data_IF_941233733368
#
_entry.id   IF_941233733368
#
_cell.length_a   1.000
_cell.length_b   1.000
_cell.length_c   1.000
_cell.angle_alpha   90.00
_cell.angle_beta   90.00
_cell.angle_gamma   90.00
#
_symmetry.space_group_name_H-M   'P 1'
#
loop_
_entity.id
_entity.type
_entity.pdbx_description
1 polymer ?
#
# COMPACT_ATOMS: atom_id res chain seq x y z
N UNK A 1 36.20 7.81 -3.61
CA UNK A 1 35.07 7.98 -4.44
C UNK A 1 33.78 7.51 -4.02
N UNK A 2 32.81 8.56 -3.52
CA UNK A 2 31.79 8.28 -2.81
C UNK A 2 30.66 7.71 -3.92
N UNK A 3 30.64 6.12 -3.47
CA UNK A 3 29.58 5.43 -4.55
C UNK A 3 28.09 5.95 -4.81
N UNK A 4 27.62 6.83 -6.04
CA UNK A 4 26.49 7.76 -5.53
C UNK A 4 25.28 6.30 -6.19
N UNK A 5 25.17 6.10 -4.63
CA UNK A 5 23.43 5.77 -4.54
C UNK A 5 22.28 6.25 -5.06
N UNK A 6 21.14 5.73 -6.37
CA UNK A 6 20.32 6.16 -6.63
C UNK A 6 19.52 5.81 -5.72
N UNK A 7 19.25 7.18 -5.01
CA UNK A 7 18.54 6.88 -3.85
C UNK A 7 16.58 6.77 -4.30
N UNK A 8 15.77 6.05 -4.14
CA UNK A 8 14.30 5.95 -3.87
C UNK A 8 14.10 7.07 -3.93
N UNK A 9 12.60 7.54 -4.52
CA UNK A 9 11.73 8.52 -3.76
C UNK A 9 11.06 7.19 -2.61
N UNK A 10 11.14 8.23 -1.73
CA UNK A 10 10.57 7.27 -0.33
C UNK A 10 10.30 8.21 0.10
N UNK A 11 9.84 9.13 0.70
CA UNK A 11 8.77 10.16 1.33
C UNK A 11 7.29 10.42 -0.03
N UNK A 12 6.36 10.58 0.53
CA UNK A 12 5.05 10.63 -0.11
C UNK A 12 4.36 11.66 0.01
N UNK A 13 4.31 13.25 -0.22
CA UNK A 13 2.91 13.72 0.41
C UNK A 13 1.66 13.40 -0.21
N UNK A 14 0.83 13.12 0.26
CA UNK A 14 -0.72 12.70 -0.30
C UNK A 14 -1.74 14.15 0.59
N UNK A 15 -2.42 14.93 -0.19
CA UNK A 15 -3.04 16.21 -0.10
C UNK A 15 -4.08 15.76 0.22
N UNK A 16 -4.76 14.79 -0.63
CA UNK A 16 -6.06 14.61 -0.99
C UNK A 16 -6.22 12.88 -1.42
N UNK A 17 -7.13 11.88 -1.14
CA UNK A 17 -7.32 10.76 -1.97
C UNK A 17 -8.08 9.89 -0.62
N UNK A 18 -7.88 8.42 -0.35
CA UNK A 18 -8.76 7.95 0.68
C UNK A 18 -7.69 8.38 2.09
N UNK A 19 -7.77 8.94 2.51
CA UNK A 19 -6.82 10.11 3.78
C UNK A 19 -7.59 10.65 4.36
N UNK A 20 -7.68 10.84 5.90
CA UNK A 20 -8.78 11.83 7.01
C UNK A 20 -8.19 13.00 6.47
N UNK A 21 -6.76 12.93 6.66
CA UNK A 21 -6.28 14.23 7.01
C UNK A 21 -4.94 14.61 5.43
N UNK A 22 -4.50 15.71 4.91
CA UNK A 22 -3.19 15.51 4.66
C UNK A 22 -2.00 14.95 4.82
N UNK A 23 -1.22 13.87 4.68
CA UNK A 23 -0.13 13.18 5.19
C UNK A 23 1.04 12.73 4.52
N UNK A 24 1.99 12.92 5.27
CA UNK A 24 3.26 12.25 4.68
C UNK A 24 3.18 11.19 4.99
N UNK A 25 3.84 9.73 4.20
CA UNK A 25 4.10 9.11 4.46
C UNK A 25 5.50 8.26 3.99
N UNK A 26 5.97 7.81 4.73
CA UNK A 26 7.18 6.98 4.18
C UNK A 26 7.72 6.11 3.58
N UNK A 27 6.45 5.03 3.21
CA UNK A 27 6.38 3.95 2.49
C UNK A 27 5.08 3.75 1.59
N UNK A 28 5.50 3.03 0.26
CA UNK A 28 4.53 3.00 -1.00
C UNK A 28 3.52 2.29 -0.47
N UNK A 29 3.52 1.48 0.14
CA UNK A 29 2.89 0.17 0.65
C UNK A 29 1.39 1.29 1.77
N UNK A 30 1.91 2.06 2.28
CA UNK A 30 0.91 2.94 2.98
C UNK A 30 0.08 3.78 2.01
N UNK A 31 0.91 4.32 0.92
CA UNK A 31 0.28 5.57 -0.16
C UNK A 31 -0.29 4.91 -1.21
N UNK A 32 -0.18 3.61 -2.10
CA UNK A 32 -0.95 3.15 -2.76
C UNK A 32 -2.20 2.69 -2.79
N UNK A 33 -2.74 1.99 -2.17
CA UNK A 33 -3.97 1.58 -1.44
C UNK A 33 -5.08 3.08 -1.41
N UNK A 34 -4.23 4.10 -0.81
CA UNK A 34 -4.58 5.42 -0.42
C UNK A 34 -5.01 6.23 -1.65
N UNK A 35 -4.10 5.91 -3.06
CA UNK A 35 -4.29 6.86 -4.32
C UNK A 35 -4.38 6.11 -5.43
N UNK A 36 -4.47 5.11 -5.64
CA UNK A 36 -4.97 4.12 -6.57
C UNK A 36 -6.23 4.12 -6.68
N UNK A 37 -7.22 4.07 -7.95
CA UNK A 37 -8.51 4.19 -8.65
C UNK A 37 -9.07 5.10 -7.56
N UNK A 38 -8.71 6.07 -7.13
CA UNK A 38 -9.70 7.02 -7.00
C UNK A 38 -9.00 8.76 -7.44
N UNK A 39 -9.65 9.95 -7.19
CA UNK A 39 -8.83 11.21 -7.78
C UNK A 39 -8.25 11.01 -6.29
N UNK A 40 -7.03 11.47 -6.39
CA UNK A 40 -5.78 11.67 -5.55
C UNK A 40 -4.93 12.43 -6.11
N UNK A 41 -4.47 13.61 -4.92
CA UNK A 41 -3.14 14.39 -5.66
C UNK A 41 -2.17 14.36 -4.81
N UNK A 42 -0.99 13.83 -5.21
CA UNK A 42 -0.15 13.37 -4.77
C UNK A 42 1.32 13.88 -5.10
N UNK A 43 2.54 13.15 -4.15
CA UNK A 43 3.68 13.34 -4.58
C UNK A 43 4.67 12.99 -4.28
N UNK A 44 5.89 12.32 -4.88
CA UNK A 44 6.76 11.78 -4.09
C UNK A 44 8.37 12.15 -4.20
N UNK A 45 9.09 12.07 -3.14
CA UNK A 45 10.25 13.23 -3.03
C UNK A 45 11.53 12.33 -2.26
N UNK A 46 12.52 12.72 -2.32
CA UNK A 46 13.68 11.81 -1.55
C UNK A 46 14.17 12.34 -0.07
N UNK A 47 13.64 13.15 0.49
CA UNK A 47 13.31 13.47 1.52
C UNK A 47 12.23 14.43 2.17
N UNK A 48 12.13 14.07 3.23
CA UNK A 48 10.74 14.75 4.30
C UNK A 48 10.59 16.20 3.92
N UNK A 49 11.77 16.84 3.97
CA UNK A 49 11.72 18.73 3.94
C UNK A 49 11.38 19.06 2.68
N UNK A 50 11.57 17.94 1.33
CA UNK A 50 10.81 18.24 0.27
C UNK A 50 9.62 18.04 0.03
N UNK A 51 9.10 17.25 0.54
CA UNK A 51 7.39 16.86 0.97
C UNK A 51 7.27 17.60 2.06
N UNK A 52 7.36 18.14 2.73
CA UNK A 52 6.79 19.34 3.79
C UNK A 52 6.83 20.45 3.05
N UNK A 53 7.84 20.88 2.53
CA UNK A 53 7.74 22.26 1.55
C UNK A 53 6.59 21.65 -0.11
N UNK A 54 6.27 20.79 -0.19
CA UNK A 54 4.94 20.56 -1.45
C UNK A 54 3.76 20.77 -0.52
N UNK A 55 3.76 20.35 0.44
CA UNK A 55 2.48 20.25 1.46
C UNK A 55 2.39 21.68 1.26
N UNK A 56 2.99 22.60 2.20
CA UNK A 56 2.79 24.25 2.07
C UNK A 56 2.56 24.70 1.01
N UNK A 57 3.43 24.50 0.17
CA UNK A 57 3.23 24.96 -1.52
C UNK A 57 1.28 24.73 -1.69
N UNK A 58 0.63 23.44 -1.07
CA UNK A 58 -0.50 22.72 -1.60
C UNK A 58 -1.71 23.40 -0.71
N UNK A 59 -1.10 24.48 0.54
CA UNK A 59 -2.36 24.87 1.59
C UNK A 59 -1.96 24.20 2.33
N UNK A 60 -1.20 22.64 2.72
CA UNK A 60 -1.56 22.38 4.06
C UNK A 60 -0.46 22.62 4.73
N UNK A 61 -0.18 23.41 5.79
CA UNK A 61 0.38 24.06 6.57
C UNK A 61 1.73 22.68 7.84
N UNK A 62 0.12 21.88 8.27
CA UNK A 62 1.06 20.95 9.51
C UNK A 62 0.41 19.28 8.65
N UNK A 63 0.85 18.89 7.89
CA UNK A 63 0.32 17.66 7.55
C UNK A 63 1.02 16.81 8.80
N UNK A 64 0.35 16.01 8.94
CA UNK A 64 0.62 14.58 9.39
C UNK A 64 1.28 13.73 9.28
N UNK A 65 2.54 13.05 9.73
CA UNK A 65 3.68 12.28 9.12
C UNK A 65 3.68 11.07 9.61
N UNK A 66 3.41 9.95 8.77
CA UNK A 66 3.80 8.58 9.10
C UNK A 66 4.97 8.12 8.57
N UNK A 67 6.61 8.63 9.27
CA UNK A 67 7.58 8.16 9.25
C UNK A 67 8.18 6.51 9.40
N UNK A 68 8.45 5.99 9.16
CA UNK A 68 8.81 4.45 9.93
C UNK A 68 10.29 4.43 9.86
N UNK A 69 10.94 3.44 10.72
CA UNK A 69 12.37 3.56 10.79
C UNK A 69 12.88 2.96 9.62
N UNK A 70 14.14 4.04 9.50
CA UNK A 70 14.95 3.76 8.42
C UNK A 70 14.74 4.28 6.80
N UNK A 71 13.12 5.14 7.27
CA UNK A 71 13.06 5.49 5.45
C UNK A 71 14.62 6.63 5.31
N UNK A 72 14.29 6.83 3.88
CA UNK A 72 15.52 7.27 2.68
C UNK A 72 16.34 6.28 2.78
N UNK A 73 16.50 4.83 3.64
CA UNK A 73 17.54 3.97 4.02
C UNK A 73 16.97 2.63 3.01
N UNK A 74 15.90 2.62 2.15
CA UNK A 74 15.57 1.19 2.19
C UNK A 74 16.21 1.42 0.23
N UNK A 75 16.81 1.49 -0.17
CA UNK A 75 17.24 1.73 -1.84
C UNK A 75 18.54 0.67 -1.32
N UNK A 76 18.33 -0.69 -2.05
CA UNK A 76 20.37 -1.33 -2.28
C UNK A 76 20.82 -0.38 -2.57
N UNK A 77 22.54 -0.86 -2.30
CA UNK A 77 23.49 -0.19 -3.06
C UNK A 77 23.75 -0.83 -4.29
N UNK A 78 24.54 0.19 -5.06
CA UNK A 78 25.43 -0.20 -6.51
C UNK A 78 25.96 -1.13 -6.31
N UNK A 79 25.30 -2.55 -7.22
CA UNK A 79 26.19 -3.72 -6.81
C UNK A 79 25.97 -4.82 -6.18
N UNK A 80 24.95 -4.32 -5.04
CA UNK A 80 24.86 -5.56 -4.14
C UNK A 80 23.24 -5.99 -4.83
N UNK A 81 23.00 -7.29 -3.99
CA UNK A 81 21.42 -8.13 -4.20
C UNK A 81 20.62 -6.80 -3.91
N UNK A 82 19.28 -7.10 -4.33
CA UNK A 82 18.20 -6.55 -4.21
C UNK A 82 17.17 -7.53 -4.12
N UNK A 83 16.22 -7.16 -3.16
CA UNK A 83 15.03 -7.70 -2.76
C UNK A 83 13.28 -7.25 -3.64
N UNK A 84 12.88 -7.57 -4.58
CA UNK A 84 11.78 -7.05 -5.54
C UNK A 84 10.16 -7.38 -4.60
N UNK A 85 10.03 -6.52 -4.08
CA UNK A 85 8.74 -7.12 -2.98
C UNK A 85 7.72 -6.59 -4.34
N UNK A 86 6.10 -7.30 -4.53
CA UNK A 86 5.22 -7.28 -5.21
C UNK A 86 4.18 -7.20 -4.43
N UNK A 87 3.25 -6.11 -3.45
CA UNK A 87 2.63 -6.28 -2.99
C UNK A 87 0.37 -6.32 -3.37
N UNK A 88 0.82 -5.87 -4.59
CA UNK A 88 -0.45 -5.69 -5.84
C UNK A 88 0.11 -6.26 -6.72
N UNK A 89 -0.31 -7.51 -7.54
CA UNK A 89 0.44 -7.92 -8.53
C UNK A 89 -0.51 -9.31 -9.00
N UNK A 90 0.12 -10.31 -10.13
CA UNK A 90 -0.68 -11.11 -10.42
C UNK A 90 -0.11 -12.43 -9.75
N UNK A 91 0.58 -12.29 -9.02
CA UNK A 91 1.46 -13.10 -8.14
C UNK A 91 2.75 -11.96 -6.85
N UNK A 92 1.50 -11.93 -5.98
CA UNK A 92 2.05 -10.89 -4.61
C UNK A 92 3.68 -11.68 -3.97
N UNK A 93 4.63 -10.79 -3.62
CA UNK A 93 5.27 -12.06 -2.90
C UNK A 93 6.81 -11.08 -2.90
N UNK A 94 7.97 -12.03 -2.53
CA UNK A 94 9.14 -11.48 -2.70
C UNK A 94 10.12 -11.91 -3.79
N UNK A 95 10.92 -12.02 -4.89
CA UNK A 95 11.84 -12.15 -5.50
C UNK A 95 13.18 -11.59 -5.36
N UNK A 96 14.29 -12.31 -5.54
CA UNK A 96 15.27 -11.23 -6.06
C UNK A 96 16.06 -10.76 -7.07
N UNK A 97 14.95 -11.30 -8.30
CA UNK A 97 14.67 -11.36 -9.98
C UNK A 97 14.06 -9.93 -10.09
N UNK A 98 14.72 -9.22 -11.15
CA UNK A 98 13.51 -8.22 -11.81
C UNK A 98 12.91 -9.08 -13.08
N UNK A 99 13.85 -9.70 -14.11
CA UNK A 99 13.56 -10.18 -14.81
C UNK A 99 13.39 -11.80 -14.93
N UNK A 100 12.72 -12.12 -16.17
CA UNK A 100 12.84 -13.72 -15.79
C UNK A 100 11.26 -14.60 -15.49
N UNK A 101 10.53 -15.69 -15.73
CA UNK A 101 9.51 -15.98 -15.69
C UNK A 101 9.54 -16.19 -13.91
N UNK A 102 10.49 -16.11 -12.95
CA UNK A 102 10.02 -15.93 -11.59
C UNK A 102 10.52 -14.23 -11.24
N UNK A 103 10.72 -13.66 -12.30
CA UNK A 103 11.04 -11.71 -12.03
C UNK A 103 9.73 -11.66 -11.36
N UNK A 104 9.69 -10.19 -10.63
CA UNK A 104 8.59 -9.08 -10.57
C UNK A 104 8.53 -8.41 -11.55
N UNK A 105 9.18 -8.51 -12.86
CA UNK A 105 8.45 -7.58 -14.26
C UNK A 105 7.09 -8.25 -14.74
N UNK A 106 6.82 -9.72 -14.74
CA UNK A 106 6.04 -10.30 -15.55
C UNK A 106 4.55 -10.20 -14.61
N UNK A 107 4.78 -10.13 -13.17
CA UNK A 107 3.65 -9.61 -12.13
C UNK A 107 3.39 -8.42 -12.32
N UNK A 108 4.17 -7.73 -12.39
CA UNK A 108 4.11 -6.13 -12.66
C UNK A 108 3.22 -5.86 -13.84
N UNK A 109 3.75 -5.73 -14.84
CA UNK A 109 3.60 -5.50 -15.81
C UNK A 109 1.83 -5.99 -16.73
N UNK A 110 1.41 -6.67 -15.96
CA UNK A 110 -0.06 -7.75 -16.45
C UNK A 110 -0.81 -6.81 -15.70
N UNK A 111 -0.60 -6.48 -14.83
CA UNK A 111 -1.67 -5.88 -13.27
C UNK A 111 -1.67 -4.25 -13.15
N UNK A 112 -2.67 -3.86 -14.06
CA UNK A 112 -2.83 -2.57 -14.16
C UNK A 112 -2.85 -2.29 -11.92
N UNK A 113 -2.31 -0.59 -12.23
CA UNK A 113 -1.99 -0.76 -10.54
C UNK A 113 -1.65 -1.27 -9.77
N UNK A 114 -0.30 -2.37 -10.29
CA UNK A 114 0.79 -3.04 -9.71
C UNK A 114 1.01 -2.07 -8.16
N UNK A 115 1.42 -2.93 -7.19
CA UNK A 115 2.46 -1.82 -6.32
C UNK A 115 3.22 -2.97 -5.42
N UNK A 116 4.63 -2.38 -6.35
CA UNK A 116 5.61 -3.28 -6.01
C UNK A 116 6.60 -2.11 -5.64
N UNK A 117 8.04 -2.54 -5.27
CA UNK A 117 9.02 -1.84 -4.69
C UNK A 117 10.33 -2.68 -4.37
N UNK A 118 11.38 -1.93 -4.93
CA UNK A 118 12.69 -2.73 -4.63
C UNK A 118 13.63 -2.47 -3.43
N UNK A 119 13.94 -2.94 -2.48
CA UNK A 119 14.86 -3.13 -0.92
C UNK A 119 16.21 -3.42 -1.36
N UNK A 120 16.59 -3.39 -0.36
CA UNK A 120 17.89 -3.45 0.15
C UNK A 120 18.45 -4.85 0.70
N UNK A 121 17.64 -5.02 1.78
CA UNK A 121 17.27 -5.90 2.72
C UNK A 121 15.58 -6.93 2.14
N UNK A 122 15.50 -8.41 3.08
CA UNK A 122 14.33 -9.04 3.25
C UNK A 122 13.42 -8.31 3.67
N UNK A 123 13.65 -8.05 5.10
CA UNK A 123 12.52 -7.43 6.31
C UNK A 123 12.22 -6.21 5.83
N UNK A 124 12.67 -5.46 4.94
CA UNK A 124 12.47 -3.87 4.29
C UNK A 124 11.36 -4.20 2.93
N UNK A 125 11.62 -5.47 2.46
CA UNK A 125 10.38 -5.83 1.33
C UNK A 125 9.70 -6.40 2.09
N UNK A 126 9.36 -7.38 3.17
CA UNK A 126 8.27 -7.97 3.62
C UNK A 126 7.64 -6.74 4.48
N UNK A 127 8.45 -5.59 5.38
CA UNK A 127 7.72 -4.72 5.90
C UNK A 127 6.74 -3.92 5.07
N UNK A 128 7.19 -4.06 4.10
CA UNK A 128 6.18 -2.83 2.46
C UNK A 128 5.24 -3.80 2.55
N UNK A 129 5.21 -5.06 2.60
CA UNK A 129 4.18 -5.97 1.77
C UNK A 129 3.06 -5.89 2.90
N UNK A 130 3.78 -5.53 4.41
CA UNK A 130 2.44 -5.55 5.51
C UNK A 130 2.41 -3.91 5.53
N UNK A 131 2.45 -3.36 4.92
CA UNK A 131 2.11 -1.96 4.86
C UNK A 131 1.13 -2.05 4.29
N UNK A 132 1.39 -2.35 3.50
CA UNK A 132 0.03 -2.50 1.87
C UNK A 132 -0.89 -3.28 2.12
N UNK A 133 -0.67 -4.21 3.03
CA UNK A 133 -1.82 -5.31 3.51
C UNK A 133 -3.21 -4.01 4.41
N UNK A 134 -2.30 -4.09 5.81
CA UNK A 134 -2.89 -3.18 6.69
C UNK A 134 -3.39 -1.67 6.30
N UNK A 135 -2.91 -1.28 5.24
CA UNK A 135 -3.69 0.13 4.79
C UNK A 135 -5.00 -0.39 3.72
N UNK A 136 -4.68 -1.52 3.18
CA UNK A 136 -5.54 -2.04 2.05
C UNK A 136 -6.88 -2.12 3.46
N UNK A 137 -6.90 -3.30 4.08
CA UNK A 137 -7.60 -3.30 5.22
C UNK A 137 -8.47 -1.86 5.50
N UNK A 138 -7.40 -0.91 5.93
CA UNK A 138 -7.62 0.23 6.70
C UNK A 138 -8.86 1.31 5.94
N UNK A 139 -8.39 1.07 4.70
CA UNK A 139 -8.79 2.28 3.38
C UNK A 139 -10.62 1.25 2.97
N UNK A 140 -10.44 -0.19 3.31
CA UNK A 140 -12.20 -0.56 3.15
C UNK A 140 -13.05 -0.74 4.56
N UNK A 141 -12.36 -0.84 5.59
CA UNK A 141 -12.64 -0.57 7.03
C UNK A 141 -13.47 1.05 7.22
N UNK A 142 -12.93 1.70 6.72
CA UNK A 142 -13.26 3.27 6.78
C UNK A 142 -14.47 3.27 5.84
N UNK A 143 -14.25 2.93 4.71
CA UNK A 143 -14.91 2.78 3.66
C UNK A 143 -16.84 2.41 4.20
N UNK A 144 -16.35 1.18 4.52
CA UNK A 144 -17.47 0.51 5.02
C UNK A 144 -18.28 1.05 6.34
N UNK A 145 -17.47 2.22 7.64
CA UNK A 145 -18.06 2.54 8.95
C UNK A 145 -19.10 3.79 7.92
N UNK A 146 -17.93 4.64 7.67
CA UNK A 146 -18.99 5.76 6.12
C UNK A 146 -20.20 5.63 5.61
N UNK A 147 -20.51 4.36 5.02
CA UNK A 147 -21.39 3.78 4.54
C UNK A 147 -22.36 3.96 5.68
N UNK A 148 -21.99 3.19 6.72
CA UNK A 148 -22.86 2.66 8.30
C UNK A 148 -23.31 4.24 8.18
N UNK A 149 -22.73 5.00 9.02
CA UNK A 149 -23.44 5.98 9.70
C UNK A 149 -24.10 6.98 8.60
N UNK A 150 -23.99 6.66 7.16
CA UNK A 150 -24.82 7.18 5.86
C UNK A 150 -26.31 6.66 5.96
N UNK A 151 -26.55 5.70 6.79
CA UNK A 151 -27.58 4.78 6.56
C UNK A 151 -27.83 3.47 6.08
N UNK A 152 -26.61 3.15 5.18
CA UNK A 152 -26.40 1.94 4.01
C UNK A 152 -26.36 0.65 4.96
N UNK A 153 -27.15 0.09 4.05
CA UNK A 153 -26.48 -1.51 4.87
C UNK A 153 -25.74 -2.04 3.99
N UNK A 154 -24.50 -3.17 4.46
CA UNK A 154 -23.71 -3.75 3.89
C UNK A 154 -24.27 -4.11 2.29
N UNK A 155 -25.53 -4.98 2.39
CA UNK A 155 -26.45 -5.29 1.16
C UNK A 155 -26.31 -4.27 0.06
N UNK A 156 -26.45 -2.84 0.95
CA UNK A 156 -26.82 -1.84 -0.09
C UNK A 156 -25.29 -0.74 -0.90
N UNK A 157 -23.99 -1.55 -0.26
CA UNK A 157 -23.21 -0.47 -0.31
C UNK A 157 -22.61 -1.46 -1.95
N UNK A 158 -22.61 -0.61 -2.53
CA UNK A 158 -21.57 -1.45 -3.84
C UNK A 158 -19.97 -1.04 -3.50
N UNK A 159 -19.73 -2.10 -2.80
CA UNK A 159 -17.98 -2.51 -2.71
C UNK A 159 -18.05 -2.94 -3.45
N UNK A 160 -17.06 -2.82 -4.34
CA UNK A 160 -16.87 -3.64 -5.78
C UNK A 160 -15.67 -4.57 -4.88
N UNK A 161 -16.53 -5.84 -5.11
CA UNK A 161 -15.47 -7.03 -4.35
C UNK A 161 -15.55 -8.10 -5.31
N UNK A 162 -14.26 -7.84 -6.26
CA UNK A 162 -13.46 -8.60 -7.22
C UNK A 162 -13.11 -9.79 -6.47
N UNK A 163 -12.16 -9.32 -5.33
CA UNK A 163 -12.26 -9.29 -4.01
C UNK A 163 -13.10 -10.05 -3.33
N UNK A 164 -12.60 -9.38 -1.93
CA UNK A 164 -12.90 -9.85 -0.72
C UNK A 164 -11.70 -11.64 -1.19
N UNK A 165 -12.64 -11.91 -2.25
CA UNK A 165 -12.05 -14.05 -2.50
C UNK A 165 -12.27 -13.86 -3.63
N UNK A 166 -11.24 -13.66 -4.75
CA UNK A 166 -11.84 -14.99 -6.14
C UNK A 166 -11.82 -16.39 -4.86
N UNK A 167 -12.28 -16.69 -4.89
CA UNK A 167 -12.54 -18.42 -4.58
C UNK A 167 -11.47 -19.39 -5.89
N UNK A 168 -10.56 -19.33 -5.53
CA UNK A 168 -9.62 -20.36 -6.43
C UNK A 168 -10.12 -21.73 -5.70
N UNK A 169 -10.79 -22.26 -6.47
CA UNK A 169 -11.72 -23.94 -6.58
C UNK A 169 -10.09 -24.77 -5.33
N UNK A 170 -10.96 -25.40 -4.14
CA UNK A 170 -10.27 -26.16 -3.37
C UNK A 170 -9.61 -25.99 -2.15
N UNK A 171 -9.74 -24.38 -1.78
CA UNK A 171 -9.63 -23.85 0.17
C UNK A 171 -10.39 -23.20 0.84
N UNK A 172 -11.54 -24.07 1.81
CA UNK A 172 -12.25 -23.92 2.53
C UNK A 172 -11.80 -22.55 3.65
N UNK A 173 -12.11 -21.49 3.75
CA UNK A 173 -12.15 -20.60 4.54
C UNK A 173 -13.21 -20.32 5.80
N UNK A 174 -14.26 -21.58 5.37
CA UNK A 174 -15.44 -21.28 6.33
C UNK A 174 -14.99 -21.21 7.88
N UNK A 175 -14.12 -22.02 8.34
CA UNK A 175 -13.70 -22.69 9.37
C UNK A 175 -13.01 -21.83 10.83
N UNK A 176 -12.62 -20.86 9.78
CA UNK A 176 -11.43 -19.83 10.76
C UNK A 176 -12.30 -18.65 11.14
N UNK A 177 -13.11 -18.04 10.79
CA UNK A 177 -14.20 -16.61 11.05
C UNK A 177 -15.42 -17.40 12.07
N UNK A 178 -15.70 -18.07 12.21
CA UNK A 178 -16.74 -18.43 13.92
C UNK A 178 -18.01 -18.07 14.04
N UNK A 179 -18.53 -17.10 13.11
CA UNK A 179 -19.93 -16.51 13.48
C UNK A 179 -20.86 -16.61 12.94
N UNK A 180 -20.84 -18.34 13.57
CA UNK A 180 -22.50 -18.93 13.85
C UNK A 180 -23.24 -18.22 14.86
N UNK A 181 -24.31 -17.78 14.12
CA UNK A 181 -26.06 -17.78 14.08
C UNK A 181 -25.71 -16.68 15.64
N UNK A 182 -25.65 -15.51 15.47
CA UNK A 182 -26.58 -14.94 16.62
C UNK A 182 -27.77 -14.78 16.65
N UNK A 183 -28.64 -15.86 17.05
CA UNK A 183 -30.19 -15.57 16.89
C UNK A 183 -30.61 -15.34 18.33
N UNK A 184 -31.13 -13.34 18.54
CA UNK A 184 -31.76 -13.09 19.59
C UNK A 184 -33.16 -12.86 19.03
N UNK A 185 -33.85 -13.94 19.55
CA UNK A 185 -35.26 -13.96 19.37
C UNK A 185 -35.59 -14.66 21.26
N UNK A 186 -35.83 -13.67 22.20
CA UNK A 186 -36.41 -13.98 23.72
C UNK A 186 -35.95 -12.37 23.96
#
# INVERSE_FOLDING_TARGET
MTSQRRKNKEYYAVVNGRVDEPTIFSSWGDVHPRVTGCHAKYKAFLTAEAARAYMKKEGVAEPREVIKAGAGMTSPSWGSDAYYAVAHGKQPGITPYWYGSEGAEPNVKQTPGACYKRFGTRDQAESFIEDWKETFADVWRRAIIKGLDQGLRPRDMKLGLEGILHATEGTDISDGLGLGRLNLEG
#
